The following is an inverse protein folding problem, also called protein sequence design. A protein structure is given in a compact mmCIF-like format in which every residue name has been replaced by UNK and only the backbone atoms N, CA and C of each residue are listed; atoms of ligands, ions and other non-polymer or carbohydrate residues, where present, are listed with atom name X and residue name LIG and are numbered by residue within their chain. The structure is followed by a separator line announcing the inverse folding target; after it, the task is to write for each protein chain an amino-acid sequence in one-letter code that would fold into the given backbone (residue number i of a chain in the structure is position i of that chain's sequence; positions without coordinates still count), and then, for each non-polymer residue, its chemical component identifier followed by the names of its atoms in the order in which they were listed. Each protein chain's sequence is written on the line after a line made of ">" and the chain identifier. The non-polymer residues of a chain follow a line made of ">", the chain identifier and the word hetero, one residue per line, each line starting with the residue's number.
data_IF_981103512584
#
_entry.id   IF_981103512584
#
_cell.length_a   1.000
_cell.length_b   1.000
_cell.length_c   1.000
_cell.angle_alpha   90.00
_cell.angle_beta   90.00
_cell.angle_gamma   90.00
#
_symmetry.space_group_name_H-M   'P 1'
#
loop_
_entity.id
_entity.type
_entity.pdbx_description
1 polymer ?
#
# COMPACT_ATOMS: atom_id res chain seq x y z
N UNK A 1 -31.56 8.78 53.21
CA UNK A 1 -32.37 8.67 52.30
C UNK A 1 -30.42 8.48 51.46
N UNK A 2 -30.19 7.09 51.30
CA UNK A 2 -29.03 6.25 50.41
C UNK A 2 -29.56 5.86 49.07
N UNK A 3 -28.61 6.60 48.33
CA UNK A 3 -28.11 5.40 47.06
C UNK A 3 -27.21 6.85 46.68
N UNK A 4 -26.03 6.12 46.39
CA UNK A 4 -24.80 5.70 45.46
C UNK A 4 -24.99 5.33 44.35
N UNK A 5 -24.74 6.09 42.61
CA UNK A 5 -24.30 5.04 41.86
C UNK A 5 -23.58 6.09 41.34
N UNK A 6 -22.27 5.66 40.68
CA UNK A 6 -20.92 6.77 40.47
C UNK A 6 -21.32 6.60 38.58
N UNK A 7 -20.70 7.62 38.42
CA UNK A 7 -20.69 8.67 36.93
C UNK A 7 -19.52 6.96 36.37
N UNK A 8 -19.69 5.86 35.81
CA UNK A 8 -19.33 5.03 35.29
C UNK A 8 -18.46 5.89 33.54
N UNK A 9 -17.71 6.11 33.67
CA UNK A 9 -16.78 6.57 32.78
C UNK A 9 -16.62 5.87 31.68
N UNK A 10 -17.49 5.37 30.71
CA UNK A 10 -17.24 4.62 29.46
C UNK A 10 -15.69 4.65 29.03
N UNK A 11 -15.15 3.23 29.06
CA UNK A 11 -13.63 3.34 28.34
C UNK A 11 -14.24 4.40 26.46
N UNK A 12 -13.45 5.73 26.80
CA UNK A 12 -13.04 5.78 25.21
C UNK A 12 -12.18 5.01 24.14
N UNK A 13 -12.91 3.96 23.65
CA UNK A 13 -13.03 3.30 22.54
C UNK A 13 -12.17 4.38 21.32
N UNK A 14 -11.00 4.99 21.51
CA UNK A 14 -10.06 5.57 21.30
C UNK A 14 -9.20 4.82 19.93
N UNK A 15 -10.70 4.02 19.03
CA UNK A 15 -9.57 3.60 17.84
C UNK A 15 -9.37 5.09 16.92
N UNK A 16 -7.66 5.23 16.53
CA UNK A 16 -7.43 6.37 15.73
C UNK A 16 -8.71 6.40 14.78
N UNK A 17 -9.44 7.85 14.44
CA UNK A 17 -9.52 7.38 12.86
C UNK A 17 -8.99 6.89 11.56
N UNK A 18 -8.88 5.65 11.66
CA UNK A 18 -8.50 5.02 10.21
C UNK A 18 -8.38 6.24 9.58
N UNK A 19 -6.93 6.76 9.35
CA UNK A 19 -6.76 7.89 8.21
C UNK A 19 -7.16 7.12 6.81
N UNK A 20 -7.81 7.62 5.94
CA UNK A 20 -7.84 7.23 4.61
C UNK A 20 -6.76 6.55 4.03
N UNK A 21 -6.46 5.78 4.10
CA UNK A 21 -4.92 5.28 3.34
C UNK A 21 -4.85 5.43 2.19
N UNK A 22 -3.76 5.81 2.22
CA UNK A 22 -3.09 6.69 0.69
C UNK A 22 -3.20 5.45 -0.49
N UNK A 23 -3.31 6.16 -1.68
CA UNK A 23 -3.26 5.18 -2.90
C UNK A 23 -2.07 4.22 -2.89
N UNK A 24 -1.15 5.11 -2.72
CA UNK A 24 0.33 4.57 -2.35
C UNK A 24 0.77 4.04 -1.17
N UNK A 25 0.24 4.31 -0.10
CA UNK A 25 0.45 2.93 1.29
C UNK A 25 -0.54 1.77 1.15
N UNK A 26 -1.45 1.46 -0.17
CA UNK A 26 -2.43 0.74 -0.20
C UNK A 26 -1.58 -0.41 -1.26
N UNK A 27 -0.99 0.63 -2.47
CA UNK A 27 -0.30 -0.10 -3.44
C UNK A 27 1.04 -0.83 -2.89
N UNK A 28 1.66 -0.04 -1.41
CA UNK A 28 3.20 -0.91 -0.99
C UNK A 28 2.70 -2.14 -0.24
N UNK A 29 1.61 -2.18 0.57
CA UNK A 29 1.07 -3.57 0.73
C UNK A 29 0.99 -4.65 -0.33
N UNK A 30 -0.40 -4.01 -1.41
CA UNK A 30 -0.01 -4.82 -2.07
C UNK A 30 1.18 -5.30 -3.08
N UNK A 31 2.15 -4.53 -3.09
CA UNK A 31 3.41 -4.56 -3.62
C UNK A 31 3.74 -5.80 -2.87
N UNK A 32 4.11 -6.01 -1.51
CA UNK A 32 4.87 -6.49 -0.67
C UNK A 32 4.02 -7.88 -0.75
N UNK A 33 2.62 -8.08 -0.78
CA UNK A 33 1.63 -8.71 -0.68
C UNK A 33 2.38 -10.27 -1.72
N UNK A 34 2.52 -9.65 -2.68
CA UNK A 34 2.34 -10.19 -4.67
C UNK A 34 4.12 -10.38 -4.75
N UNK A 35 5.08 -9.86 -4.05
CA UNK A 35 6.85 -10.25 -4.61
C UNK A 35 7.08 -9.75 -3.28
N UNK A 36 7.40 -9.56 -2.07
CA UNK A 36 7.80 -9.34 -0.63
C UNK A 36 9.31 -10.35 -0.70
N UNK A 37 8.79 -11.75 -1.23
CA UNK A 37 9.72 -12.78 -0.45
C UNK A 37 10.36 -13.35 -2.08
N UNK A 38 9.67 -13.23 -3.53
CA UNK A 38 9.89 -13.34 -4.46
C UNK A 38 10.74 -12.72 -5.72
N UNK A 39 11.20 -11.73 -5.10
CA UNK A 39 11.98 -10.98 -6.11
C UNK A 39 13.14 -10.43 -5.17
N UNK A 40 14.21 -10.21 -5.26
CA UNK A 40 15.76 -9.72 -4.84
C UNK A 40 15.44 -8.10 -4.51
N UNK A 41 15.65 -7.76 -3.20
CA UNK A 41 15.59 -6.00 -2.82
C UNK A 41 16.20 -5.04 -3.56
N UNK A 42 16.63 -5.32 -4.42
CA UNK A 42 17.17 -4.06 -5.89
C UNK A 42 15.67 -3.74 -6.44
N UNK A 43 15.46 -5.42 -6.37
CA UNK A 43 13.96 -4.94 -7.46
C UNK A 43 12.92 -4.36 -6.92
N UNK A 44 12.87 -4.77 -5.77
CA UNK A 44 11.47 -4.34 -5.04
C UNK A 44 11.90 -2.55 -4.53
N UNK A 45 12.86 -2.64 -4.24
CA UNK A 45 13.13 -0.98 -3.96
C UNK A 45 12.45 0.05 -4.87
N UNK A 46 13.18 -0.47 -6.72
CA UNK A 46 12.57 -0.01 -7.80
C UNK A 46 11.02 0.02 -8.11
N UNK A 47 10.38 -1.39 -7.63
CA UNK A 47 9.20 -0.86 -7.68
C UNK A 47 8.42 -0.03 -6.35
N UNK A 48 8.76 -0.27 -5.37
CA UNK A 48 8.58 1.34 -4.67
C UNK A 48 8.42 2.14 -5.12
N UNK A 49 9.35 2.73 -5.77
CA UNK A 49 10.01 4.17 -6.15
C UNK A 49 8.68 4.42 -7.43
N UNK A 50 8.30 3.13 -7.92
CA UNK A 50 7.32 3.19 -9.00
C UNK A 50 5.77 3.63 -8.37
N UNK A 51 5.62 2.70 -7.52
CA UNK A 51 4.31 2.96 -6.35
C UNK A 51 3.81 3.96 -5.83
N UNK A 52 5.21 4.42 -5.35
CA UNK A 52 5.12 6.18 -4.60
C UNK A 52 4.40 7.45 -5.45
N UNK A 53 4.32 7.17 -6.35
CA UNK A 53 4.16 8.00 -7.46
C UNK A 53 1.98 7.69 -7.82
N UNK A 54 1.59 8.37 -7.13
CA UNK A 54 -0.04 8.30 -7.20
C UNK A 54 -0.76 7.66 -8.03
N UNK A 55 -0.53 8.50 -9.56
CA UNK A 55 -0.96 7.55 -10.57
C UNK A 55 -0.76 6.25 -11.12
N UNK A 56 0.55 5.92 -10.28
CA UNK A 56 1.48 4.66 -11.08
C UNK A 56 0.60 3.67 -9.68
N UNK A 57 0.91 4.03 -8.89
CA UNK A 57 0.36 3.15 -7.70
C UNK A 57 -1.15 2.90 -7.84
N UNK A 58 -1.79 3.86 -8.50
CA UNK A 58 -3.36 3.50 -8.97
C UNK A 58 -3.66 2.52 -10.25
N UNK A 59 -2.56 2.46 -10.98
CA UNK A 59 -2.34 1.54 -12.00
C UNK A 59 -1.93 0.25 -11.96
N UNK A 60 -0.87 0.13 -10.61
CA UNK A 60 -0.60 -0.74 -10.67
C UNK A 60 -1.80 -0.90 -9.63
N UNK A 61 -2.31 -1.18 -8.55
CA UNK A 61 -3.44 -1.69 -7.91
C UNK A 61 -4.58 -1.79 -8.54
N UNK A 62 -5.35 -1.49 -9.73
CA UNK A 62 -6.12 -1.89 -10.68
C UNK A 62 -5.24 -3.19 -11.89
N UNK A 63 -4.09 -3.30 -12.29
CA UNK A 63 -4.04 -4.44 -12.54
C UNK A 63 -3.47 -5.80 -11.61
N UNK A 64 -3.15 -5.55 -10.07
CA UNK A 64 -3.32 -6.36 -9.13
C UNK A 64 -4.34 -7.30 -8.87
N UNK A 65 -5.24 -6.46 -9.10
CA UNK A 65 -7.07 -7.05 -9.01
C UNK A 65 -7.11 -7.35 -10.51
N UNK A 66 -6.55 -7.37 -11.25
CA UNK A 66 -7.29 -7.71 -12.55
C UNK A 66 -6.29 -8.63 -13.68
N UNK A 67 -5.22 -9.01 -12.98
CA UNK A 67 -4.40 -9.72 -13.95
C UNK A 67 -3.32 -10.98 -13.23
N UNK A 68 -2.68 -11.45 -13.70
CA UNK A 68 -1.45 -12.12 -13.17
C UNK A 68 -0.29 -11.39 -12.26
N UNK A 69 0.17 -11.90 -11.50
CA UNK A 69 1.28 -11.68 -10.80
C UNK A 69 2.38 -11.30 -11.82
N UNK A 70 2.49 -11.91 -12.45
CA UNK A 70 3.50 -12.28 -13.91
C UNK A 70 3.43 -10.92 -15.01
N UNK A 71 2.11 -10.48 -14.87
CA UNK A 71 1.63 -9.49 -16.29
C UNK A 71 2.21 -7.49 -15.12
N UNK A 72 1.84 -8.26 -13.80
CA UNK A 72 2.21 -6.50 -13.04
C UNK A 72 3.46 -6.42 -13.31
N UNK A 73 4.29 -7.68 -12.69
CA UNK A 73 5.89 -7.46 -13.07
C UNK A 73 6.23 -7.14 -14.13
N UNK A 74 6.06 -7.50 -15.14
CA UNK A 74 6.41 -7.40 -16.54
C UNK A 74 6.51 -5.29 -16.67
N UNK A 75 4.84 -5.02 -16.24
CA UNK A 75 4.61 -3.60 -16.21
C UNK A 75 5.31 -3.13 -15.24
N UNK A 76 5.54 -3.56 -13.88
CA UNK A 76 6.57 -2.33 -13.29
C UNK A 76 8.55 -2.50 -13.65
N UNK A 77 8.65 -3.51 -14.19
CA UNK A 77 10.01 -3.81 -15.04
C UNK A 77 10.13 -2.41 -16.33
N UNK A 78 8.60 -2.58 -17.14
CA UNK A 78 8.73 -1.60 -17.85
C UNK A 78 8.96 -0.03 -17.57
N UNK A 79 7.85 0.11 -16.75
CA UNK A 79 8.12 1.82 -15.81
C UNK A 79 9.37 1.96 -15.33
N UNK A 80 10.17 1.26 -14.57
CA UNK A 80 11.12 1.16 -13.91
C UNK A 80 12.36 1.60 -15.31
N UNK A 81 12.59 1.00 -16.50
CA UNK A 81 12.93 1.03 -17.73
C UNK A 81 12.97 2.72 -18.08
N UNK A 82 11.95 3.03 -18.50
CA UNK A 82 10.67 3.83 -18.68
C UNK A 82 11.30 5.66 -17.43
N UNK A 83 11.71 5.16 -16.36
CA UNK A 83 12.29 6.15 -15.44
C UNK A 83 13.80 6.18 -15.82
N UNK A 84 14.50 5.31 -16.58
CA UNK A 84 16.25 5.34 -16.47
C UNK A 84 16.13 5.38 -18.28
N UNK A 85 15.99 6.78 -18.75
CA UNK A 85 16.74 6.92 -19.94
C UNK A 85 17.35 8.65 -19.30
N UNK A 86 18.22 8.82 -18.58
CA UNK A 86 19.07 9.81 -18.86
C UNK A 86 19.63 9.89 -20.06
N UNK A 87 19.17 10.76 -21.00
CA UNK A 87 19.80 11.24 -22.42
C UNK A 87 20.86 12.15 -21.85
#
# INVERSE_FOLDING_TARGET
>A
MASNTGRHLSPMDATPPERPQSGSECALEMLQHIFGDQIPDDELVDYIRIVEDNMKARTFLKLAQTTSPTIVQKWLAKEVLARGTPF
#
